data_IF_943385885927
#
_entry.id   IF_943385885927
#
_cell.length_a   1.000
_cell.length_b   1.000
_cell.length_c   1.000
_cell.angle_alpha   90.00
_cell.angle_beta   90.00
_cell.angle_gamma   90.00
#
_symmetry.space_group_name_H-M   'P 1'
#
loop_
_entity.id
_entity.type
_entity.pdbx_description
1 polymer ?
#
# COMPACT_ATOMS: atom_id res chain seq x y z
N UNK A 1 17.21 -1.93 -8.35
CA UNK A 1 16.67 -3.29 -7.79
C UNK A 1 15.03 -2.64 -7.58
N UNK A 2 14.22 -3.54 -8.68
CA UNK A 2 12.70 -3.45 -8.31
C UNK A 2 12.17 -3.64 -7.11
N UNK A 3 11.37 -3.13 -6.33
CA UNK A 3 10.42 -4.24 -5.36
C UNK A 3 9.78 -4.67 -6.36
N UNK A 4 9.49 -5.84 -6.26
CA UNK A 4 7.78 -6.38 -6.28
C UNK A 4 7.08 -6.39 -5.10
N UNK A 5 5.64 -5.80 -5.19
CA UNK A 5 4.65 -5.98 -3.99
C UNK A 5 4.23 -6.99 -3.66
N UNK A 6 3.54 -7.47 -2.54
CA UNK A 6 3.08 -8.49 -2.24
C UNK A 6 2.03 -9.25 -3.24
N UNK A 7 1.34 -8.45 -3.79
CA UNK A 7 0.22 -8.68 -4.99
C UNK A 7 0.73 -9.45 -6.28
N UNK A 8 2.32 -9.14 -6.44
CA UNK A 8 2.87 -9.45 -7.54
C UNK A 8 3.07 -9.07 -8.48
N UNK A 9 2.46 -7.25 -8.31
CA UNK A 9 3.11 -6.21 -9.30
C UNK A 9 3.94 -5.84 -9.16
N UNK A 10 5.02 -5.06 -10.37
CA UNK A 10 6.68 -4.42 -10.11
C UNK A 10 6.26 -3.11 -9.85
N UNK A 11 6.96 -2.46 -8.65
CA UNK A 11 6.69 -1.59 -8.22
C UNK A 11 8.04 -0.60 -9.24
N UNK A 12 7.25 -0.34 -10.43
CA UNK A 12 8.10 -0.07 -11.39
C UNK A 12 9.35 1.68 -11.65
N UNK A 13 8.25 2.24 -10.04
CA UNK A 13 8.42 3.64 -10.11
C UNK A 13 9.61 3.93 -8.44
N UNK A 14 10.88 4.05 -8.33
CA UNK A 14 11.42 4.26 -7.46
C UNK A 14 11.56 5.46 -6.35
N UNK A 15 10.54 6.58 -6.85
CA UNK A 15 10.21 7.53 -6.28
C UNK A 15 9.05 7.47 -5.83
N UNK A 16 8.20 6.33 -5.66
CA UNK A 16 6.74 6.39 -5.41
C UNK A 16 6.79 4.36 -4.80
N UNK A 17 7.93 4.65 -3.90
CA UNK A 17 8.53 3.00 -3.21
C UNK A 17 7.54 3.37 -1.89
N UNK A 18 5.96 2.79 -1.92
CA UNK A 18 5.30 3.09 -0.84
C UNK A 18 5.35 1.97 0.20
N UNK A 19 6.61 1.96 1.20
CA UNK A 19 7.11 0.60 2.36
C UNK A 19 5.87 0.76 3.02
N UNK A 20 5.39 -0.14 3.67
CA UNK A 20 4.47 -0.58 4.42
C UNK A 20 5.25 0.16 6.04
N UNK A 21 4.43 0.68 6.67
CA UNK A 21 5.38 1.49 7.88
C UNK A 21 5.40 -0.23 8.67
N UNK A 22 4.74 -0.52 8.78
CA UNK A 22 4.65 -2.06 9.82
C UNK A 22 5.46 -3.55 9.48
N UNK A 23 5.52 -3.71 8.38
CA UNK A 23 6.14 -4.90 7.54
C UNK A 23 7.40 -4.40 6.51
N UNK A 24 7.74 -3.08 6.92
CA UNK A 24 8.52 -2.89 5.43
C UNK A 24 8.62 -3.10 4.04
N UNK A 25 7.49 -3.76 3.74
CA UNK A 25 7.51 -4.57 2.24
C UNK A 25 7.17 -3.08 1.52
N UNK A 26 7.66 -3.29 0.03
CA UNK A 26 7.42 -2.13 -0.72
C UNK A 26 6.02 -2.67 -1.38
N UNK A 27 5.21 -1.41 -1.69
CA UNK A 27 3.56 -2.01 -1.81
C UNK A 27 3.84 -1.02 -3.17
N UNK A 28 2.59 -1.45 -4.17
CA UNK A 28 2.46 -0.91 -5.47
C UNK A 28 1.36 0.01 -5.20
N UNK A 29 1.02 1.31 -5.96
CA UNK A 29 0.09 2.65 -5.63
C UNK A 29 -1.54 1.86 -5.16
N UNK A 30 -1.79 0.81 -6.21
CA UNK A 30 -3.20 -0.05 -6.12
C UNK A 30 -3.23 -0.85 -4.85
N UNK A 31 -2.05 -0.84 -3.64
CA UNK A 31 -1.96 -2.18 -2.90
C UNK A 31 -1.82 -1.63 -1.73
N UNK A 32 -1.49 -0.07 -1.29
CA UNK A 32 -1.21 0.86 -0.76
C UNK A 32 -2.42 1.46 0.05
N UNK A 33 -2.19 1.31 1.21
CA UNK A 33 -3.56 1.61 2.40
C UNK A 33 -3.30 3.00 2.83
N UNK A 34 -3.13 4.36 2.64
CA UNK A 34 -2.96 5.28 3.42
C UNK A 34 -3.59 5.00 4.62
N UNK A 35 -3.79 5.60 6.06
CA UNK A 35 -4.40 5.61 7.21
C UNK A 35 -3.24 6.39 8.15
N UNK A 36 -4.34 7.40 8.52
CA UNK A 36 -3.34 8.61 9.20
C UNK A 36 -2.41 9.08 8.88
N UNK A 37 -2.05 9.29 7.24
CA UNK A 37 -1.11 10.16 6.63
C UNK A 37 -0.01 8.83 6.75
N UNK A 38 0.12 7.41 6.86
CA UNK A 38 1.20 6.77 7.05
C UNK A 38 0.03 5.41 5.91
N UNK A 39 1.63 4.95 5.27
CA UNK A 39 1.34 3.70 4.48
C UNK A 39 1.28 2.62 4.97
N UNK A 40 0.49 1.37 4.54
CA UNK A 40 0.38 0.11 4.71
C UNK A 40 0.14 -0.50 3.96
N UNK A 41 0.52 -1.86 4.20
CA UNK A 41 -0.02 -3.14 3.13
C UNK A 41 -1.08 -3.69 3.22
N UNK A 42 -2.08 -3.97 2.19
CA UNK A 42 -3.45 -4.73 2.28
C UNK A 42 -3.85 -5.57 3.30
N UNK A 43 -2.27 -6.49 3.92
CA UNK A 43 -2.46 -6.78 4.93
C UNK A 43 -2.48 -6.48 6.36
N UNK A 44 -1.17 -5.83 6.45
CA UNK A 44 -1.08 -5.51 7.72
C UNK A 44 -2.12 -3.98 7.99
N UNK A 45 -2.39 -3.38 7.06
CA UNK A 45 -3.89 -2.85 7.18
C UNK A 45 -5.41 -3.44 7.23
N UNK A 46 -5.51 -4.09 6.74
CA UNK A 46 -6.57 -5.40 7.15
C UNK A 46 -6.54 -5.67 8.84
N UNK A 47 -5.04 -6.36 9.18
CA UNK A 47 -5.02 -6.41 11.14
C UNK A 47 -5.39 -5.42 12.03
N UNK A 48 -4.85 -4.09 10.92
CA UNK A 48 -5.32 -2.81 11.75
C UNK A 48 -6.34 -2.41 12.13
N UNK A 49 -7.02 -2.24 10.96
CA UNK A 49 -8.35 -1.65 10.87
C UNK A 49 -9.61 -3.08 11.79
N UNK A 50 -8.96 -4.11 11.96
CA UNK A 50 -9.70 -5.57 11.95
C UNK A 50 -11.02 -5.84 11.20
N UNK A 51 -10.60 -5.18 9.97
CA UNK A 51 -11.86 -5.19 8.64
C UNK A 51 -11.73 -6.06 8.02
N UNK A 52 -12.74 -6.87 7.29
CA UNK A 52 -12.95 -7.93 6.84
C UNK A 52 -12.18 -7.55 4.89
N UNK A 53 -12.48 -6.63 4.48
CA UNK A 53 -11.83 -6.05 4.00
C UNK A 53 -11.57 -4.50 3.78
N UNK A 54 -10.36 -4.30 2.97
CA UNK A 54 -9.45 -2.96 3.09
C UNK A 54 -9.89 -2.92 1.40
N UNK A 55 -10.47 -1.43 1.29
CA UNK A 55 -10.09 -1.11 -0.24
C UNK A 55 -9.19 -0.04 -0.12
N UNK A 56 -8.51 -0.11 -0.96
CA UNK A 56 -7.43 1.04 -1.48
C UNK A 56 -8.44 2.03 -1.83
N UNK A 57 -8.56 3.32 -0.94
CA UNK A 57 -9.09 4.47 -1.99
C UNK A 57 -8.24 4.67 -2.95
N UNK A 58 -8.83 4.79 -3.66
CA UNK A 58 -8.09 5.05 -5.67
C UNK A 58 -7.57 6.91 -5.04
N UNK A 59 -6.64 7.12 -5.67
CA UNK A 59 -6.08 8.39 -5.82
C UNK A 59 -7.19 9.47 -5.88
N UNK A 60 -7.25 10.05 -4.93
CA UNK A 60 -8.53 11.22 -4.71
C UNK A 60 -8.35 11.85 -6.21
N UNK A 61 -9.51 11.71 -6.92
CA UNK A 61 -10.05 12.77 -8.14
C UNK A 61 -10.44 13.85 -6.84
N UNK A 62 -9.23 14.80 -7.12
CA UNK A 62 -9.36 16.20 -6.47
C UNK A 62 -10.06 17.06 -8.22
N UNK A 63 -11.23 16.82 -8.29
CA UNK A 63 -11.64 17.56 -9.62
C UNK A 63 -12.85 18.57 -8.98
#
# INVERSE_FOLDING_TARGET
MGGSCGCGSEVHFAFHHLACLDCGVGCCPACAVHLESVTYCGGCARSLLGATTVRVGGPFDLQ
#
